data_IF_496503773169
#
_entry.id   IF_496503773169
#
_cell.length_a   1.000
_cell.length_b   1.000
_cell.length_c   1.000
_cell.angle_alpha   90.00
_cell.angle_beta   90.00
_cell.angle_gamma   90.00
#
_symmetry.space_group_name_H-M   'P 1'
#
loop_
_entity.id
_entity.type
_entity.pdbx_description
1 polymer ?
#
# COMPACT_ATOMS: atom_id res chain seq x y z
N UNK A 1 -36.65 47.19 7.43
CA UNK A 1 -36.46 46.33 6.58
C UNK A 1 -34.99 46.06 5.77
N UNK A 2 -34.52 46.64 5.70
CA UNK A 2 -32.72 46.59 5.43
C UNK A 2 -32.25 45.69 6.29
N UNK A 3 -32.08 46.47 7.33
CA UNK A 3 -31.57 45.09 8.51
C UNK A 3 -31.62 43.77 8.73
N UNK A 4 -32.88 43.28 8.66
CA UNK A 4 -33.23 42.33 8.19
C UNK A 4 -32.86 41.70 6.87
N UNK A 5 -32.62 42.30 5.73
CA UNK A 5 -32.18 41.60 4.42
C UNK A 5 -30.46 41.39 4.49
N UNK A 6 -29.94 42.57 5.55
CA UNK A 6 -28.73 42.01 5.85
C UNK A 6 -28.23 40.95 6.83
N UNK A 7 -28.96 40.91 7.90
CA UNK A 7 -28.97 39.49 9.07
C UNK A 7 -29.46 38.02 7.63
N UNK A 8 -30.02 38.38 7.18
CA UNK A 8 -30.24 36.73 6.35
C UNK A 8 -29.18 36.75 5.31
N UNK A 9 -28.58 37.72 4.40
CA UNK A 9 -27.43 37.38 3.83
C UNK A 9 -26.42 37.00 4.61
N UNK A 10 -25.83 37.31 5.91
CA UNK A 10 -24.70 36.67 6.77
C UNK A 10 -25.07 35.51 7.23
N UNK A 11 -26.52 35.23 7.67
CA UNK A 11 -26.59 33.72 7.93
C UNK A 11 -26.45 32.76 6.83
N UNK A 12 -26.71 33.22 5.65
CA UNK A 12 -26.49 32.31 4.22
C UNK A 12 -24.97 31.95 4.11
N UNK A 13 -24.38 32.77 4.31
CA UNK A 13 -22.75 33.03 4.22
C UNK A 13 -22.19 31.90 5.51
N UNK A 14 -22.82 31.92 6.81
CA UNK A 14 -22.31 30.56 7.16
C UNK A 14 -22.55 29.34 7.27
N UNK A 15 -23.29 28.76 6.50
CA UNK A 15 -23.45 27.67 5.72
C UNK A 15 -22.44 27.40 5.12
N UNK A 16 -21.16 27.88 5.15
CA UNK A 16 -20.14 27.45 4.60
C UNK A 16 -20.20 26.17 3.99
N UNK A 17 -20.00 25.55 3.02
CA UNK A 17 -20.33 23.73 2.71
C UNK A 17 -19.06 22.97 3.28
N UNK A 18 -19.17 22.52 4.27
CA UNK A 18 -17.96 21.47 4.90
C UNK A 18 -18.03 20.70 3.03
N UNK A 19 -17.11 20.66 2.65
CA UNK A 19 -16.68 20.11 1.60
C UNK A 19 -15.81 19.19 2.49
N UNK A 20 -16.62 17.61 2.91
CA UNK A 20 -15.57 16.75 3.18
C UNK A 20 -14.47 16.47 2.33
N UNK A 21 -13.88 16.91 2.21
CA UNK A 21 -12.61 16.48 1.47
C UNK A 21 -12.18 14.84 2.08
N UNK A 22 -12.69 13.99 0.33
CA UNK A 22 -12.23 12.33 0.64
C UNK A 22 -10.57 12.46 1.03
N UNK A 23 -10.90 11.97 2.75
CA UNK A 23 -9.69 11.96 3.18
C UNK A 23 -8.56 11.07 2.23
N UNK A 24 -7.75 11.43 1.63
CA UNK A 24 -6.56 10.52 1.30
C UNK A 24 -6.06 9.83 1.94
N UNK A 25 -5.86 8.22 1.93
CA UNK A 25 -5.43 7.09 2.72
C UNK A 25 -4.00 7.52 3.03
N UNK A 26 -3.63 7.59 4.53
CA UNK A 26 -2.67 7.90 4.52
C UNK A 26 -1.66 6.73 4.68
N UNK A 27 -0.45 6.49 4.51
CA UNK A 27 0.78 5.49 4.79
C UNK A 27 0.91 5.01 5.66
N UNK A 28 0.77 3.74 6.00
CA UNK A 28 1.07 2.79 6.78
C UNK A 28 2.59 2.37 6.80
N UNK A 29 3.53 1.94 5.70
CA UNK A 29 4.22 1.21 5.59
C UNK A 29 4.78 1.54 4.31
N UNK A 30 5.99 1.70 3.99
CA UNK A 30 6.81 2.54 2.93
C UNK A 30 7.71 1.61 2.70
N UNK A 31 7.62 1.11 1.18
CA UNK A 31 8.46 0.37 0.59
C UNK A 31 9.88 0.89 -0.11
N UNK A 32 11.30 0.23 -0.35
CA UNK A 32 11.94 1.00 -1.34
C UNK A 32 11.92 -0.02 -2.31
N UNK A 33 12.05 0.41 -3.99
CA UNK A 33 11.94 0.24 -4.99
C UNK A 33 13.81 -0.59 -5.18
N UNK A 34 13.66 -1.38 -5.59
CA UNK A 34 15.07 -2.19 -5.65
C UNK A 34 15.97 -1.32 -6.62
N UNK A 35 17.09 -1.40 -6.61
CA UNK A 35 18.16 -0.66 -6.62
C UNK A 35 17.88 -0.83 -8.40
N UNK A 36 18.05 -1.78 -9.11
CA UNK A 36 17.89 -2.17 -10.61
C UNK A 36 16.63 -1.37 -10.50
N UNK A 37 15.56 -0.81 -10.09
CA UNK A 37 14.32 -0.66 -11.19
C UNK A 37 14.02 0.68 -10.69
N UNK A 38 14.69 1.40 -9.31
CA UNK A 38 14.66 3.19 -9.29
C UNK A 38 15.20 3.15 -7.70
N UNK A 39 16.49 3.21 -8.23
CA UNK A 39 17.29 3.27 -6.61
C UNK A 39 17.15 4.58 -6.03
N UNK A 40 16.63 4.52 -4.63
CA UNK A 40 16.58 5.62 -3.62
C UNK A 40 15.21 5.90 -3.83
N UNK A 41 14.26 6.00 -4.47
CA UNK A 41 13.03 5.79 -4.34
C UNK A 41 12.08 4.89 -3.49
N UNK A 42 10.95 5.12 -2.88
CA UNK A 42 9.97 4.68 -2.17
C UNK A 42 8.64 4.68 -2.91
N UNK A 43 7.69 4.16 -2.22
CA UNK A 43 6.75 3.98 -2.15
C UNK A 43 5.35 3.16 -0.91
N UNK A 44 4.45 4.03 -1.52
CA UNK A 44 3.70 3.36 -0.28
C UNK A 44 2.97 1.62 -0.61
N UNK A 45 3.50 1.23 0.11
CA UNK A 45 2.66 -0.06 -0.12
C UNK A 45 2.01 -0.69 0.81
N UNK A 46 1.42 -0.45 2.05
CA UNK A 46 0.22 -0.09 2.47
C UNK A 46 -0.06 0.76 2.79
N UNK A 47 -1.78 1.08 2.76
CA UNK A 47 -2.27 2.08 3.37
C UNK A 47 -3.33 2.09 3.98
N UNK A 48 -3.94 3.17 5.12
CA UNK A 48 -4.88 2.99 5.93
C UNK A 48 -6.06 2.27 5.84
N UNK A 49 -6.36 2.34 4.55
CA UNK A 49 -7.55 1.40 3.72
C UNK A 49 -7.29 0.00 3.89
N UNK A 50 -6.12 -0.58 3.61
CA UNK A 50 -5.60 -1.98 4.02
C UNK A 50 -5.66 -2.44 5.33
N UNK A 51 -5.53 -4.10 5.18
CA UNK A 51 -5.47 -4.56 6.42
C UNK A 51 -3.82 -4.11 7.33
N UNK A 52 -4.46 -3.85 8.35
CA UNK A 52 -2.84 -3.81 9.14
C UNK A 52 -2.85 -5.13 9.99
N UNK A 53 -1.21 -5.42 9.62
CA UNK A 53 -1.11 -6.68 10.62
C UNK A 53 -0.22 -5.92 11.45
N UNK A 54 -0.95 -5.99 12.80
CA UNK A 54 -0.50 -5.92 14.57
C UNK A 54 0.23 -6.52 15.01
N UNK A 55 1.06 -6.13 15.94
CA UNK A 55 2.17 -7.08 16.67
C UNK A 55 3.08 -7.91 15.90
N UNK A 56 3.86 -6.86 14.87
CA UNK A 56 4.61 -7.91 13.89
C UNK A 56 5.94 -7.91 14.54
N UNK A 57 6.49 -8.40 14.51
CA UNK A 57 8.26 -8.45 15.13
C UNK A 57 9.00 -8.07 14.54
N UNK A 58 8.40 -7.51 12.94
CA UNK A 58 9.37 -7.20 11.85
C UNK A 58 10.80 -7.59 11.48
N UNK A 59 10.57 -8.78 11.97
CA UNK A 59 11.78 -10.19 11.79
C UNK A 59 11.42 -10.59 10.41
N UNK A 60 12.36 -10.88 9.31
CA UNK A 60 12.57 -11.18 7.95
C UNK A 60 12.12 -12.83 8.35
N UNK A 61 11.17 -13.35 7.35
CA UNK A 61 11.38 -14.78 7.34
C UNK A 61 12.74 -15.54 6.26
N UNK A 62 12.85 -16.39 6.97
CA UNK A 62 13.77 -17.24 6.88
C UNK A 62 14.07 -17.47 5.33
N UNK A 63 14.66 -17.60 4.82
CA UNK A 63 15.28 -17.75 3.25
C UNK A 63 15.38 -16.12 2.33
N UNK A 64 15.84 -16.11 0.91
CA UNK A 64 15.54 -14.93 0.20
C UNK A 64 14.15 -14.89 -0.76
N UNK A 65 14.21 -13.93 -1.57
CA UNK A 65 13.49 -13.46 -2.85
C UNK A 65 14.16 -13.93 -4.19
N UNK A 66 13.49 -14.38 -5.23
CA UNK A 66 13.98 -14.69 -5.85
C UNK A 66 14.18 -13.12 -6.97
N UNK A 67 15.50 -13.13 -7.66
CA UNK A 67 15.96 -12.28 -8.05
C UNK A 67 15.58 -11.92 -9.68
N UNK A 68 15.21 -11.38 -10.09
CA UNK A 68 14.99 -11.38 -11.43
C UNK A 68 13.62 -12.63 -12.24
N UNK A 69 12.52 -11.76 -12.06
CA UNK A 69 11.50 -12.75 -12.28
C UNK A 69 11.04 -11.67 -13.73
N UNK A 70 11.54 -11.64 -15.19
CA UNK A 70 11.39 -11.62 -16.03
C UNK A 70 9.46 -11.80 -16.39
N UNK A 71 8.81 -10.30 -16.65
CA UNK A 71 7.69 -10.40 -16.43
C UNK A 71 7.24 -11.55 -17.42
N UNK A 72 6.96 -12.70 -17.54
CA UNK A 72 6.12 -14.25 -18.45
C UNK A 72 5.05 -14.04 -17.52
N UNK A 73 4.27 -14.59 -18.59
CA UNK A 73 2.85 -15.21 -18.16
C UNK A 73 2.47 -16.21 -17.16
N UNK A 74 3.54 -16.71 -16.72
CA UNK A 74 3.66 -18.03 -16.02
C UNK A 74 3.90 -17.49 -14.91
N UNK A 75 4.49 -16.36 -14.09
CA UNK A 75 4.60 -15.81 -13.18
C UNK A 75 3.26 -15.94 -11.95
N UNK A 76 2.30 -16.04 -12.79
CA UNK A 76 1.00 -15.85 -11.82
C UNK A 76 0.37 -17.46 -12.12
N UNK A 77 0.94 -18.28 -13.08
CA UNK A 77 0.63 -19.64 -12.92
C UNK A 77 0.53 -19.98 -11.14
N UNK A 78 -0.07 -20.51 -10.66
CA UNK A 78 -0.40 -21.46 -9.13
C UNK A 78 -0.21 -21.04 -8.07
N UNK A 79 -0.84 -19.32 -8.15
CA UNK A 79 -1.17 -19.06 -7.01
C UNK A 79 -2.99 -19.06 -7.31
N UNK A 80 -3.05 -19.74 -5.59
CA UNK A 80 -4.41 -19.85 -5.70
C UNK A 80 -5.17 -18.54 -5.20
N UNK A 81 -5.56 -17.61 -5.96
CA UNK A 81 -6.44 -16.56 -5.73
C UNK A 81 -5.52 -15.06 -5.67
N UNK A 82 -5.61 -13.97 -5.97
CA UNK A 82 -4.96 -12.98 -6.43
C UNK A 82 -3.35 -12.63 -5.55
N UNK A 83 -2.79 -12.05 -5.86
CA UNK A 83 -1.82 -11.54 -5.04
C UNK A 83 -1.49 -10.79 -3.95
N UNK A 84 -1.42 -11.48 -3.17
CA UNK A 84 -1.24 -10.91 -1.44
C UNK A 84 0.04 -9.41 -1.49
N UNK A 85 -0.71 -8.26 -1.28
CA UNK A 85 0.43 -7.04 -1.51
C UNK A 85 0.54 -6.98 0.34
N UNK A 86 1.61 -6.59 0.31
CA UNK A 86 2.48 -6.56 1.45
C UNK A 86 3.35 -5.47 1.82
N UNK A 87 3.88 -5.05 2.70
CA UNK A 87 4.64 -3.89 3.52
C UNK A 87 6.35 -4.80 3.56
N UNK A 88 6.13 -5.93 4.32
CA UNK A 88 7.14 -6.88 4.87
C UNK A 88 6.64 -8.68 5.16
N UNK A 89 7.51 -9.14 5.32
CA UNK A 89 7.25 -10.48 5.60
C UNK A 89 6.20 -10.92 6.43
N UNK A 90 5.76 -10.22 7.48
CA UNK A 90 5.00 -10.44 8.71
C UNK A 90 3.39 -10.38 7.90
N UNK A 91 3.04 -9.60 7.06
CA UNK A 91 2.35 -9.63 5.90
C UNK A 91 1.67 -11.08 5.23
N UNK A 92 2.86 -11.82 4.67
CA UNK A 92 2.82 -13.03 4.54
C UNK A 92 2.98 -14.82 5.25
N UNK A 93 2.69 -15.68 5.07
CA UNK A 93 2.84 -16.51 5.46
C UNK A 93 3.98 -16.88 5.85
N UNK A 94 5.18 -18.01 6.93
CA UNK A 94 6.15 -17.89 7.62
C UNK A 94 6.98 -18.04 6.10
N UNK A 95 6.75 -19.64 5.59
CA UNK A 95 7.63 -19.69 4.35
C UNK A 95 7.08 -18.63 3.13
N UNK A 96 6.94 -17.80 3.30
CA UNK A 96 6.71 -17.10 2.01
C UNK A 96 7.32 -15.67 2.49
N UNK A 97 8.23 -14.71 1.89
CA UNK A 97 8.57 -13.37 2.03
C UNK A 97 8.22 -12.04 1.10
N UNK A 98 7.68 -11.16 1.83
CA UNK A 98 7.50 -9.83 0.56
C UNK A 98 8.61 -9.10 -0.45
N UNK A 99 7.91 -9.57 -1.35
CA UNK A 99 9.33 -9.46 -2.15
C UNK A 99 8.85 -8.74 -3.64
N UNK A 100 9.41 -7.74 -4.16
CA UNK A 100 9.26 -6.71 -4.98
C UNK A 100 8.96 -7.72 -6.55
N UNK A 101 7.61 -7.78 -7.31
CA UNK A 101 6.86 -8.06 -8.36
C UNK A 101 7.25 -7.12 -9.62
N UNK A 102 8.32 -7.36 -10.48
CA UNK A 102 8.30 -6.15 -11.63
C UNK A 102 6.75 -6.15 -12.62
N UNK A 103 5.86 -7.30 -12.59
CA UNK A 103 4.97 -6.85 -13.19
C UNK A 103 4.09 -6.55 -12.70
N UNK A 104 4.09 -6.90 -11.34
CA UNK A 104 2.91 -5.93 -10.70
C UNK A 104 3.37 -4.72 -9.90
N UNK A 105 4.28 -4.31 -10.34
CA UNK A 105 5.32 -3.06 -9.72
C UNK A 105 4.69 -2.89 -8.27
N UNK A 106 4.80 -4.10 -7.19
CA UNK A 106 4.35 -3.89 -5.63
C UNK A 106 5.10 -4.91 -5.05
N UNK A 107 5.06 -4.64 -4.13
CA UNK A 107 5.62 -5.89 -3.28
C UNK A 107 4.45 -6.86 -3.21
N UNK A 108 4.59 -8.39 -3.10
CA UNK A 108 3.80 -9.24 -3.26
C UNK A 108 4.09 -10.23 -2.09
N UNK A 109 3.28 -11.46 -1.42
CA UNK A 109 4.53 -12.66 -0.86
C UNK A 109 4.40 -13.45 -2.13
N UNK A 110 5.86 -14.06 -1.87
CA UNK A 110 6.14 -14.85 -2.58
C UNK A 110 7.03 -16.15 -1.94
N UNK A 111 6.46 -17.36 -2.82
CA UNK A 111 7.65 -18.33 -1.90
C UNK A 111 8.98 -18.37 -1.68
N UNK A 112 9.82 -18.52 -0.71
CA UNK A 112 11.27 -17.83 -0.16
C UNK A 112 11.96 -19.10 -0.80
N UNK A 113 13.30 -18.73 -1.12
CA UNK A 113 14.33 -19.70 -1.86
C UNK A 113 15.08 -19.93 -0.54
N UNK A 114 15.82 -20.98 -0.03
CA UNK A 114 16.76 -21.69 0.68
C UNK A 114 17.93 -22.06 0.40
N UNK A 115 18.28 -21.55 -0.74
CA UNK A 115 19.76 -21.74 -1.19
C UNK A 115 20.37 -20.72 -2.44
#
# INVERSE_FOLDING_TARGET
MLRILVVMIVVTVVHGNSFSHPSTPSCVYWCNFPEDVNAGASYCCINSNQMIVENTSLEPHPGRCIKHITCARFATQGLVGPPIRCGHDDYCPYHEKCCYDACLKHHTCKAAIFH
#
